data_IF_483684002255
#
_entry.id   IF_483684002255
#
_cell.length_a   1.000
_cell.length_b   1.000
_cell.length_c   1.000
_cell.angle_alpha   90.00
_cell.angle_beta   90.00
_cell.angle_gamma   90.00
#
_symmetry.space_group_name_H-M   'P 1'
#
loop_
_entity.id
_entity.type
_entity.pdbx_description
1 polymer ?
#
# COMPACT_ATOMS: atom_id res chain seq x y z
N UNK A 1 3.36 -16.96 -21.70
CA UNK A 1 2.60 -16.78 -20.22
C UNK A 1 2.24 -15.07 -20.89
N UNK A 2 2.76 -14.84 -21.29
CA UNK A 2 2.90 -13.12 -21.90
C UNK A 2 1.74 -13.10 -22.89
N UNK A 3 1.72 -13.74 -23.84
CA UNK A 3 0.51 -13.85 -24.47
C UNK A 3 -0.58 -14.04 -23.57
N UNK A 4 -1.20 -15.12 -22.67
CA UNK A 4 -2.44 -14.64 -21.52
C UNK A 4 -2.34 -13.82 -20.96
N UNK A 5 -1.32 -12.46 -20.54
CA UNK A 5 -1.50 -11.15 -20.24
C UNK A 5 -2.12 -10.62 -20.81
N UNK A 6 -1.77 -10.67 -22.41
CA UNK A 6 -2.20 -10.18 -23.46
C UNK A 6 -3.61 -9.83 -23.31
N UNK A 7 -3.98 -11.58 -23.75
CA UNK A 7 -5.46 -11.82 -23.65
C UNK A 7 -5.95 -11.15 -22.97
N UNK A 8 -5.82 -11.66 -21.60
CA UNK A 8 -6.88 -10.77 -20.92
C UNK A 8 -6.37 -9.26 -20.93
N UNK A 9 -5.99 -8.51 -21.15
CA UNK A 9 -6.19 -7.12 -21.12
C UNK A 9 -6.76 -6.50 -22.59
N UNK A 10 -6.75 -7.32 -23.59
CA UNK A 10 -7.32 -7.16 -24.76
C UNK A 10 -8.74 -7.34 -24.17
N UNK A 11 -9.25 -8.10 -23.36
CA UNK A 11 -10.55 -8.48 -23.07
C UNK A 11 -11.26 -7.89 -21.97
N UNK A 12 -10.36 -6.87 -21.27
CA UNK A 12 -10.35 -6.09 -20.29
C UNK A 12 -11.28 -4.92 -20.84
N UNK A 13 -12.47 -4.52 -19.66
CA UNK A 13 -13.14 -3.04 -20.16
C UNK A 13 -12.31 -1.95 -19.22
N UNK A 14 -11.68 -0.95 -20.07
CA UNK A 14 -11.10 0.78 -19.66
C UNK A 14 -11.93 1.10 -18.77
N UNK A 15 -11.72 1.33 -17.45
CA UNK A 15 -12.84 2.14 -15.95
C UNK A 15 -11.48 2.92 -15.34
N UNK A 16 -12.48 3.54 -14.40
CA UNK A 16 -11.29 5.03 -13.91
C UNK A 16 -10.33 5.70 -15.06
N UNK A 17 -11.17 6.04 -15.90
CA UNK A 17 -10.14 7.07 -16.80
C UNK A 17 -9.39 8.08 -16.34
N UNK A 18 -8.06 8.20 -16.61
CA UNK A 18 -7.19 9.21 -16.09
C UNK A 18 -8.23 10.94 -17.07
N UNK A 19 -8.23 11.52 -15.78
CA UNK A 19 -8.73 13.06 -16.49
C UNK A 19 -8.32 14.32 -15.85
N UNK A 20 -7.91 15.20 -17.17
CA UNK A 20 -7.06 15.95 -17.22
C UNK A 20 -7.98 17.21 -16.19
N UNK A 21 -7.01 17.29 -15.62
CA UNK A 21 -7.82 19.18 -14.17
C UNK A 21 -6.19 19.81 -13.97
N UNK A 22 -6.98 21.30 -13.86
CA UNK A 22 -5.78 22.25 -13.90
C UNK A 22 -5.16 21.88 -12.47
N UNK A 23 -4.42 22.46 -11.90
CA UNK A 23 -3.79 22.99 -10.60
C UNK A 23 -4.80 23.23 -9.94
N UNK A 24 -5.03 24.36 -9.76
CA UNK A 24 -6.24 25.32 -9.06
C UNK A 24 -7.08 23.80 -8.72
N UNK A 25 -7.95 22.89 -9.33
CA UNK A 25 -8.85 21.88 -8.95
C UNK A 25 -8.32 21.26 -7.70
N UNK A 26 -7.19 20.75 -7.90
CA UNK A 26 -6.19 20.27 -6.42
C UNK A 26 -6.50 21.12 -4.94
N UNK A 27 -6.46 22.26 -5.26
CA UNK A 27 -6.14 23.66 -4.67
C UNK A 27 -7.83 23.81 -3.69
N UNK A 28 -8.47 23.79 -4.84
CA UNK A 28 -9.98 23.39 -4.10
C UNK A 28 -10.36 22.58 -3.74
N UNK A 29 -10.04 21.13 -3.97
CA UNK A 29 -10.32 19.69 -3.30
C UNK A 29 -9.74 19.85 -2.01
N UNK A 30 -8.59 20.21 -1.59
CA UNK A 30 -8.15 20.53 -0.41
C UNK A 30 -8.63 21.32 0.42
N UNK A 31 -9.13 22.86 0.11
CA UNK A 31 -10.03 23.74 0.85
C UNK A 31 -11.90 23.01 0.73
N UNK A 32 -12.33 22.30 -0.06
CA UNK A 32 -13.05 21.65 0.55
C UNK A 32 -13.38 20.38 1.64
N UNK A 33 -12.25 19.69 1.39
CA UNK A 33 -11.97 18.91 2.60
C UNK A 33 -11.54 19.50 3.80
N UNK A 34 -11.16 20.47 4.11
CA UNK A 34 -10.47 21.34 5.26
C UNK A 34 -12.12 21.58 5.59
N UNK A 35 -12.79 22.41 4.70
CA UNK A 35 -14.06 23.07 5.33
C UNK A 35 -15.25 22.22 6.27
N UNK A 36 -15.11 20.76 5.42
CA UNK A 36 -15.90 19.90 5.52
C UNK A 36 -15.33 19.04 6.77
N UNK A 37 -14.18 19.27 7.21
CA UNK A 37 -13.59 18.11 8.62
C UNK A 37 -13.71 18.94 10.02
N UNK A 38 -13.99 18.19 10.94
CA UNK A 38 -13.60 18.90 12.38
C UNK A 38 -12.08 18.97 12.59
N UNK A 39 -11.52 20.49 12.52
CA UNK A 39 -10.53 20.84 12.83
C UNK A 39 -10.19 20.92 14.49
N UNK A 40 -11.21 21.15 15.01
CA UNK A 40 -11.01 20.87 17.07
C UNK A 40 -10.27 19.66 17.16
N UNK A 41 -10.48 18.66 16.66
CA UNK A 41 -9.70 16.91 16.53
C UNK A 41 -8.67 16.75 16.74
N UNK A 42 -8.06 17.84 15.15
CA UNK A 42 -6.79 17.25 14.79
C UNK A 42 -5.72 18.77 14.83
N UNK A 43 -4.76 17.66 15.30
CA UNK A 43 -3.36 18.22 15.19
C UNK A 43 -2.62 19.14 14.29
N UNK A 44 -2.30 18.26 13.21
CA UNK A 44 -2.08 18.86 11.83
C UNK A 44 -2.43 18.11 10.79
N UNK A 45 -2.42 18.49 9.37
CA UNK A 45 -2.58 17.63 8.19
C UNK A 45 -1.73 17.64 7.45
N UNK A 46 -0.86 16.83 7.03
CA UNK A 46 -0.03 17.21 5.59
C UNK A 46 -0.23 16.34 4.45
N UNK A 47 0.20 16.70 3.42
CA UNK A 47 -0.06 16.11 2.05
C UNK A 47 1.31 15.60 2.13
N UNK A 48 1.36 13.83 1.21
CA UNK A 48 2.79 13.33 0.80
C UNK A 48 2.82 13.41 -0.56
N UNK A 49 4.03 13.82 -0.87
CA UNK A 49 4.28 13.97 -1.98
C UNK A 49 3.78 15.36 -2.65
N UNK A 50 4.02 15.40 -3.81
CA UNK A 50 3.57 16.68 -5.11
C UNK A 50 2.91 15.90 -5.87
N UNK A 51 1.67 16.61 -6.57
CA UNK A 51 0.98 16.64 -7.76
C UNK A 51 2.17 17.05 -9.01
N UNK A 52 2.37 16.02 -9.45
CA UNK A 52 3.33 15.90 -10.31
C UNK A 52 2.35 16.05 -11.93
N UNK A 53 1.31 15.07 -12.19
CA UNK A 53 0.96 14.94 -13.10
C UNK A 53 -0.84 15.46 -12.83
N UNK A 54 -1.00 16.27 -13.03
CA UNK A 54 -2.54 16.66 -12.63
C UNK A 54 -3.42 15.67 -13.50
N UNK A 55 -4.97 15.14 -13.22
CA UNK A 55 -5.51 14.54 -13.34
C UNK A 55 -5.24 13.08 -13.19
N UNK A 56 -3.65 12.72 -13.11
CA UNK A 56 -2.83 11.02 -12.75
C UNK A 56 -3.17 11.32 -11.41
N UNK A 57 -2.33 12.04 -10.70
CA UNK A 57 -1.59 12.20 -9.45
C UNK A 57 -3.20 12.39 -8.25
N UNK A 58 -2.87 11.90 -7.18
CA UNK A 58 -3.67 11.75 -6.43
C UNK A 58 -3.28 13.03 -5.18
N UNK A 59 -4.42 12.76 -4.22
CA UNK A 59 -4.11 13.60 -3.07
C UNK A 59 -3.77 13.16 -1.56
N UNK A 60 -2.67 12.16 -1.22
CA UNK A 60 -2.14 11.33 -0.51
C UNK A 60 -2.35 12.41 1.05
N UNK A 61 -2.95 12.02 2.03
CA UNK A 61 -3.18 12.93 3.59
C UNK A 61 -2.73 12.34 4.31
N UNK A 62 -1.52 12.33 5.47
CA UNK A 62 -1.55 12.10 6.82
C UNK A 62 -2.63 13.31 7.66
N UNK A 63 -3.45 12.47 8.78
CA UNK A 63 -4.17 13.73 9.99
C UNK A 63 -3.76 13.02 11.47
N UNK A 64 -3.15 14.20 11.95
CA UNK A 64 -2.70 13.83 13.05
C UNK A 64 -3.72 14.38 14.07
N UNK A 65 -4.01 13.54 15.19
CA UNK A 65 -4.93 13.89 16.00
C UNK A 65 -4.89 14.35 17.44
N UNK A 66 -5.34 15.05 17.95
CA UNK A 66 -4.80 15.70 19.30
C UNK A 66 -5.24 14.47 20.03
N UNK A 67 -4.23 13.87 21.22
CA UNK A 67 -4.56 12.32 21.92
C UNK A 67 -5.91 12.53 22.52
N UNK A 68 -6.34 13.47 23.46
CA UNK A 68 -7.62 13.58 23.94
C UNK A 68 -8.92 13.38 22.81
N UNK A 69 -9.08 13.42 21.91
CA UNK A 69 -10.25 13.53 20.56
C UNK A 69 -10.89 11.81 20.57
N UNK A 70 -12.11 11.72 20.66
CA UNK A 70 -12.86 10.85 20.18
C UNK A 70 -13.75 11.19 19.46
N UNK A 71 -13.51 10.19 18.57
CA UNK A 71 -14.13 10.61 16.90
C UNK A 71 -14.36 9.59 15.73
N UNK A 72 -15.01 10.02 15.09
CA UNK A 72 -15.24 8.96 13.61
C UNK A 72 -14.59 8.93 12.64
N UNK A 73 -14.26 8.22 12.39
CA UNK A 73 -13.70 8.62 10.94
C UNK A 73 -14.55 8.97 10.46
N UNK A 74 -15.80 8.65 9.96
CA UNK A 74 -16.86 9.22 8.86
C UNK A 74 -16.57 10.12 8.40
N UNK A 75 -16.23 11.48 9.65
CA UNK A 75 -16.41 12.83 9.34
C UNK A 75 -15.30 13.30 8.82
N UNK A 76 -14.11 12.50 8.39
CA UNK A 76 -13.17 12.76 7.62
C UNK A 76 -12.48 11.96 6.13
N UNK A 77 -14.27 10.95 6.06
CA UNK A 77 -14.25 10.70 5.09
C UNK A 77 -14.58 11.47 3.75
N UNK A 78 -13.16 11.23 2.80
CA UNK A 78 -13.23 11.67 1.51
C UNK A 78 -14.84 11.59 0.57
N UNK A 79 -15.47 10.34 1.11
CA UNK A 79 -16.88 10.18 0.52
C UNK A 79 -17.40 11.71 0.82
N UNK A 80 -17.57 12.23 1.84
CA UNK A 80 -17.84 13.55 2.03
C UNK A 80 -18.03 14.43 1.32
N UNK A 81 -16.95 14.55 0.23
CA UNK A 81 -16.76 15.58 -0.54
C UNK A 81 -17.43 15.29 -2.08
N UNK A 82 -17.16 16.61 -2.86
CA UNK A 82 -18.07 16.46 -4.04
C UNK A 82 -17.26 15.18 -4.78
N UNK A 83 -17.83 14.68 -6.16
CA UNK A 83 -17.55 13.80 -6.88
C UNK A 83 -15.95 14.30 -7.43
N UNK A 84 -15.74 15.39 -7.43
CA UNK A 84 -14.60 15.89 -8.47
C UNK A 84 -13.32 15.64 -7.06
N UNK A 85 -13.98 16.39 -5.51
CA UNK A 85 -12.68 16.09 -4.82
C UNK A 85 -12.67 14.40 -4.57
N UNK A 86 -13.56 13.48 -4.87
CA UNK A 86 -13.05 12.07 -4.40
C UNK A 86 -12.17 11.55 -5.57
N UNK A 87 -12.65 12.13 -6.98
CA UNK A 87 -11.53 11.72 -7.88
C UNK A 87 -10.27 12.27 -7.66
N UNK A 88 -10.19 13.72 -6.96
CA UNK A 88 -8.93 14.04 -6.62
C UNK A 88 -8.06 13.65 -5.31
N UNK A 89 -9.07 13.07 -4.16
CA UNK A 89 -7.97 12.39 -3.56
C UNK A 89 -7.67 10.43 -3.22
N UNK A 90 -8.47 10.13 -4.55
CA UNK A 90 -8.70 8.77 -4.83
C UNK A 90 -8.83 7.76 -3.32
N UNK A 91 -8.05 8.36 -2.42
CA UNK A 91 -8.57 7.10 -1.25
C UNK A 91 -8.48 8.13 0.18
N UNK A 92 -9.07 7.30 1.24
CA UNK A 92 -9.13 7.88 2.76
C UNK A 92 -7.97 9.12 2.86
N UNK A 93 -7.69 9.02 4.04
CA UNK A 93 -6.19 9.84 4.76
C UNK A 93 -5.66 8.59 5.04
N UNK A 94 -4.64 9.19 6.23
CA UNK A 94 -4.25 7.97 6.99
C UNK A 94 -4.16 8.86 8.13
N UNK A 95 -5.26 8.10 8.97
CA UNK A 95 -5.01 8.85 10.46
C UNK A 95 -4.47 8.03 11.65
N UNK A 96 -3.76 9.54 12.11
CA UNK A 96 -2.79 8.68 13.60
C UNK A 96 -2.60 9.80 14.70
N UNK A 97 -1.65 9.29 15.38
CA UNK A 97 -1.34 10.05 16.35
C UNK A 97 -0.24 10.55 16.28
N UNK A 98 0.01 11.03 17.08
CA UNK A 98 2.07 12.16 16.78
C UNK A 98 2.93 11.32 17.06
N UNK A 99 2.69 10.49 17.92
CA UNK A 99 3.75 9.17 18.45
C UNK A 99 4.01 8.42 16.84
N UNK A 100 2.52 8.12 16.28
CA UNK A 100 2.85 7.34 15.40
C UNK A 100 3.94 8.02 14.23
N UNK A 101 3.83 9.54 13.90
CA UNK A 101 3.42 10.50 12.81
C UNK A 101 5.02 10.89 13.29
N UNK A 102 5.85 11.05 14.26
CA UNK A 102 7.00 11.23 14.86
C UNK A 102 8.01 10.03 14.08
N UNK A 103 7.21 8.87 14.59
CA UNK A 103 8.08 7.37 13.49
C UNK A 103 7.57 7.36 12.08
N UNK A 104 6.87 7.59 11.53
CA UNK A 104 6.79 7.60 10.23
C UNK A 104 7.77 6.84 9.46
N UNK A 105 9.09 7.08 9.47
CA UNK A 105 10.25 6.69 8.86
C UNK A 105 10.49 5.29 8.69
N UNK A 106 9.74 4.45 10.26
CA UNK A 106 10.03 3.10 10.21
C UNK A 106 9.17 2.33 9.49
N UNK A 107 8.46 3.31 8.65
CA UNK A 107 6.82 2.45 7.86
C UNK A 107 6.85 2.85 6.43
N UNK A 108 7.21 4.15 6.43
CA UNK A 108 7.24 4.81 5.28
C UNK A 108 8.04 5.95 4.60
N UNK A 109 9.45 5.42 4.09
CA UNK A 109 11.16 5.98 4.24
C UNK A 109 11.18 7.03 3.09
N UNK A 110 10.43 7.63 1.93
CA UNK A 110 10.39 8.58 1.58
C UNK A 110 9.47 9.23 0.84
N UNK A 111 9.20 10.35 1.66
CA UNK A 111 8.11 10.68 1.28
C UNK A 111 8.61 12.47 1.71
N UNK A 112 8.15 13.78 0.89
CA UNK A 112 7.85 15.09 0.66
C UNK A 112 6.15 15.56 1.80
N UNK A 113 7.06 15.86 2.96
CA UNK A 113 5.61 16.06 4.16
C UNK A 113 5.38 17.50 3.78
N UNK A 114 4.01 18.09 3.11
CA UNK A 114 4.08 19.47 2.98
C UNK A 114 2.71 19.67 3.85
N UNK A 115 3.20 20.52 4.59
CA UNK A 115 1.58 20.94 5.86
C UNK A 115 0.78 21.72 5.26
N UNK A 116 -0.36 21.49 5.32
CA UNK A 116 -1.87 22.00 5.18
C UNK A 116 -2.39 22.47 6.10
N UNK A 117 -2.43 22.18 7.11
CA UNK A 117 -3.18 22.49 8.70
C UNK A 117 -1.90 22.33 9.99
N UNK A 118 -2.48 23.11 10.59
CA UNK A 118 -1.85 22.89 12.38
C UNK A 118 -0.96 23.39 12.38
N UNK A 119 -0.27 22.52 13.73
CA UNK A 119 0.87 22.87 14.26
C UNK A 119 2.09 22.51 13.40
N UNK A 120 3.33 22.44 13.44
CA UNK A 120 4.41 22.07 12.84
C UNK A 120 4.92 20.80 13.60
N UNK A 121 4.79 19.84 12.84
CA UNK A 121 5.10 18.30 14.27
C UNK A 121 6.37 17.81 13.32
N UNK A 122 7.28 17.51 14.50
CA UNK A 122 8.67 16.86 14.01
C UNK A 122 8.59 15.43 13.31
N UNK A 123 9.40 14.80 12.45
CA UNK A 123 9.76 13.61 12.18
C UNK A 123 10.96 12.85 12.96
N UNK A 124 11.04 12.16 13.30
CA UNK A 124 12.54 11.39 13.35
C UNK A 124 13.55 11.12 12.56
N UNK A 125 13.96 11.89 11.90
CA UNK A 125 15.00 11.70 11.00
C UNK A 125 16.25 11.93 11.60
N UNK A 126 16.71 11.82 12.27
CA UNK A 126 17.65 11.97 13.64
C UNK A 126 19.32 11.59 13.36
N UNK A 127 18.96 10.28 11.90
CA UNK A 127 20.04 9.69 11.62
C UNK A 127 19.55 8.68 9.91
N UNK A 128 20.32 9.35 8.94
CA UNK A 128 20.67 8.60 7.71
C UNK A 128 19.69 7.29 7.98
N UNK A 129 18.72 6.75 7.67
CA UNK A 129 18.11 4.95 7.52
C UNK A 129 18.84 4.64 6.84
N UNK A 130 19.29 3.66 7.50
CA UNK A 130 20.54 1.96 7.46
C UNK A 130 20.00 1.80 6.04
N UNK A 131 20.12 0.98 5.35
CA UNK A 131 20.08 -0.31 4.70
C UNK A 131 19.02 -1.20 4.80
N UNK A 132 19.00 -1.82 6.01
CA UNK A 132 18.18 -3.01 6.71
C UNK A 132 16.50 -2.02 7.23
N UNK A 133 16.16 -0.58 6.71
CA UNK A 133 15.23 -0.60 7.40
C UNK A 133 14.31 -0.60 5.91
N UNK A 134 15.02 0.03 4.95
CA UNK A 134 14.84 -0.20 3.64
C UNK A 134 14.08 -1.61 2.78
N UNK A 135 15.21 -2.67 3.18
CA UNK A 135 14.64 -4.16 3.09
C UNK A 135 13.72 -4.69 3.74
N UNK A 136 13.15 -4.14 5.07
CA UNK A 136 12.30 -4.25 6.02
C UNK A 136 10.82 -3.86 4.78
N UNK A 137 11.06 -2.40 4.61
CA UNK A 137 9.62 -1.65 3.83
C UNK A 137 9.65 -2.45 3.03
N UNK A 138 10.46 -2.58 1.68
CA UNK A 138 10.43 -2.79 0.86
C UNK A 138 9.81 -4.65 0.77
N UNK A 139 10.29 -5.20 1.85
CA UNK A 139 9.99 -6.70 1.68
C UNK A 139 8.36 -6.24 2.14
N UNK A 140 7.90 -5.77 3.06
CA UNK A 140 6.24 -5.57 3.50
C UNK A 140 5.34 -5.14 2.17
N UNK A 141 6.13 -4.31 1.33
CA UNK A 141 5.47 -3.21 0.17
C UNK A 141 5.11 -4.78 -0.73
N UNK A 142 6.17 -5.68 -1.02
CA UNK A 142 6.08 -6.56 -1.89
C UNK A 142 5.17 -7.97 -1.31
N UNK A 143 5.27 -7.90 0.03
CA UNK A 143 4.08 -8.98 0.32
C UNK A 143 2.88 -8.56 0.62
N UNK A 144 2.51 -7.22 0.48
CA UNK A 144 0.90 -6.70 0.75
C UNK A 144 0.92 -5.84 -0.44
N UNK A 145 1.26 -5.71 -1.14
CA UNK A 145 1.00 -4.52 -2.75
C UNK A 145 1.80 -5.96 -4.45
N UNK A 146 2.84 -5.83 -4.13
CA UNK A 146 3.13 -5.87 -5.83
C UNK A 146 3.38 -7.69 -5.51
N UNK A 147 3.22 -8.52 -6.69
CA UNK A 147 2.32 -8.28 -7.49
C UNK A 147 0.96 -7.85 -7.72
N UNK A 148 0.44 -8.43 -6.45
CA UNK A 148 -0.89 -8.72 -6.24
C UNK A 148 -1.79 -7.80 -6.92
N UNK A 149 -1.55 -6.49 -6.68
CA UNK A 149 -2.46 -5.49 -7.13
C UNK A 149 -2.36 -5.06 -8.44
N UNK A 150 -1.58 -5.52 -8.81
CA UNK A 150 -1.25 -5.02 -10.62
C UNK A 150 -2.51 -6.23 -11.11
N UNK A 151 -2.76 -7.21 -10.44
CA UNK A 151 -3.51 -8.39 -11.03
C UNK A 151 -5.13 -7.75 -10.72
N UNK A 152 -5.08 -7.23 -9.44
CA UNK A 152 -6.53 -6.74 -9.31
C UNK A 152 -7.18 -5.94 -9.95
N UNK A 153 -5.98 -4.63 -10.18
CA UNK A 153 -6.44 -3.55 -10.70
C UNK A 153 -6.34 -3.58 -12.61
N UNK A 154 -5.55 -4.45 -13.43
CA UNK A 154 -5.92 -4.92 -14.73
C UNK A 154 -6.48 -6.11 -15.52
N UNK A 155 -6.94 -6.60 -14.50
CA UNK A 155 -7.26 -8.44 -15.42
C UNK A 155 -8.15 -9.29 -14.41
N UNK A 156 -8.03 -9.10 -12.87
CA UNK A 156 -8.86 -10.67 -12.31
C UNK A 156 -10.90 -10.16 -12.39
N UNK A 157 -10.90 -8.84 -12.87
CA UNK A 157 -11.92 -8.03 -12.51
C UNK A 157 -13.33 -8.08 -14.26
N UNK A 158 -11.81 -8.52 -15.16
CA UNK A 158 -12.31 -7.89 -16.45
C UNK A 158 -12.28 -6.77 -16.61
N UNK A 159 -11.57 -5.78 -15.89
CA UNK A 159 -11.77 -4.25 -15.69
C UNK A 159 -10.20 -3.85 -15.91
N UNK A 160 -10.06 -2.59 -16.18
CA UNK A 160 -8.77 -2.17 -16.44
C UNK A 160 -8.91 -0.86 -16.13
N UNK A 161 -8.34 -0.38 -14.45
CA UNK A 161 -8.30 0.57 -13.84
C UNK A 161 -7.30 1.52 -14.35
N UNK A 162 -7.59 2.34 -15.43
CA UNK A 162 -6.12 3.62 -16.31
C UNK A 162 -5.74 4.23 -15.04
N UNK A 163 -6.05 5.01 -14.76
CA UNK A 163 -5.49 5.85 -13.44
C UNK A 163 -4.89 5.08 -12.30
N UNK A 164 -5.75 3.90 -11.76
CA UNK A 164 -5.22 3.50 -10.84
C UNK A 164 -3.71 2.80 -11.51
N UNK A 165 -4.01 2.14 -12.56
CA UNK A 165 -2.73 1.64 -12.90
C UNK A 165 -1.31 2.44 -13.30
N UNK A 166 -1.92 4.07 -13.91
CA UNK A 166 -0.72 4.51 -13.79
C UNK A 166 -0.01 5.30 -12.77
N UNK A 167 -0.98 5.05 -11.68
CA UNK A 167 -0.74 5.58 -10.08
C UNK A 167 0.61 4.22 -9.78
N UNK A 168 -0.25 3.28 -10.09
CA UNK A 168 0.61 1.67 -9.66
C UNK A 168 1.57 1.52 -10.17
N UNK A 169 2.24 1.84 -11.53
CA UNK A 169 3.60 1.55 -12.33
C UNK A 169 4.41 2.36 -11.78
N UNK A 170 3.96 4.12 -11.44
CA UNK A 170 4.95 5.06 -10.66
C UNK A 170 4.69 4.58 -9.40
N UNK A 171 4.35 3.88 -8.75
CA UNK A 171 4.99 3.62 -7.02
C UNK A 171 5.80 2.42 -7.42
N UNK A 172 5.47 1.33 -8.60
CA UNK A 172 6.77 0.36 -8.93
C UNK A 172 8.41 1.34 -8.95
N UNK A 173 8.26 2.25 -9.99
CA UNK A 173 9.20 3.18 -10.21
C UNK A 173 9.97 3.66 -8.82
N UNK A 174 9.19 4.11 -7.68
CA UNK A 174 9.72 4.16 -6.89
C UNK A 174 10.65 3.22 -5.43
N UNK A 175 9.79 2.07 -6.06
CA UNK A 175 10.14 0.59 -5.47
C UNK A 175 11.48 0.33 -5.96
N UNK A 176 12.11 0.46 -7.75
CA UNK A 176 12.68 0.30 -8.19
C UNK A 176 13.77 0.93 -7.60
N UNK A 177 13.39 2.28 -7.84
CA UNK A 177 14.36 3.36 -7.37
C UNK A 177 14.90 2.99 -5.59
N UNK A 178 14.24 2.86 -4.74
CA UNK A 178 14.54 1.92 -3.20
C UNK A 178 15.52 0.62 -3.80
N UNK A 179 15.51 -0.05 -4.52
CA UNK A 179 16.76 -0.73 -5.10
C UNK A 179 17.97 -0.29 -5.04
N UNK A 180 18.20 0.75 -5.27
CA UNK A 180 19.39 1.70 -5.26
C UNK A 180 20.32 1.90 -3.62
N UNK A 181 19.03 1.90 -3.02
CA UNK A 181 20.06 2.03 -1.81
C UNK A 181 19.95 0.62 -1.12
N UNK A 182 19.35 -0.53 -1.65
CA UNK A 182 18.99 -1.94 -1.14
C UNK A 182 20.34 -2.72 -1.79
N UNK A 183 20.64 -2.29 -2.88
CA UNK A 183 21.33 -3.27 -3.91
C UNK A 183 22.92 -2.68 -4.40
N UNK A 184 23.69 -3.32 -4.59
CA UNK A 184 24.69 -2.83 -4.84
C UNK A 184 25.22 -2.77 -5.99
N UNK A 185 24.54 -3.36 -6.77
CA UNK A 185 24.04 -3.06 -8.48
C UNK A 185 22.96 -2.85 -8.67
N UNK A 186 22.13 -2.24 -9.90
CA UNK A 186 20.72 -2.35 -10.34
C UNK A 186 21.22 -2.67 -11.98
N UNK A 187 20.01 -3.29 -12.09
CA UNK A 187 19.92 -3.94 -13.55
C UNK A 187 19.67 -2.65 -14.45
N UNK A 188 20.41 -2.23 -15.57
CA UNK A 188 19.95 -1.02 -16.19
C UNK A 188 19.04 -0.85 -16.63
N UNK A 189 18.58 -2.14 -17.53
CA UNK A 189 16.76 -1.86 -17.99
C UNK A 189 15.90 -1.48 -16.57
N UNK A 190 16.22 -1.49 -15.19
CA UNK A 190 15.22 -0.56 -14.55
C UNK A 190 15.53 0.78 -14.53
N UNK A 191 16.46 1.18 -15.21
CA UNK A 191 17.08 2.63 -14.66
C UNK A 191 15.87 3.42 -16.37
N UNK A 192 16.18 2.74 -17.69
CA UNK A 192 15.41 2.82 -18.79
C UNK A 192 13.94 3.16 -18.35
N UNK A 193 13.65 1.42 -18.10
CA UNK A 193 11.78 1.78 -17.68
C UNK A 193 11.30 2.74 -16.79
N UNK A 194 11.85 3.01 -15.36
CA UNK A 194 11.60 4.26 -14.74
C UNK A 194 12.13 6.08 -15.86
N UNK A 195 12.60 5.46 -16.16
CA UNK A 195 12.60 7.15 -17.37
C UNK A 195 11.77 7.24 -18.60
N UNK A 196 11.61 6.05 -19.19
CA UNK A 196 10.92 6.42 -20.43
C UNK A 196 9.37 6.27 -19.85
N UNK A 197 8.68 5.36 -18.31
CA UNK A 197 7.43 5.54 -17.78
C UNK A 197 7.78 6.84 -17.36
N UNK A 198 8.30 7.80 -16.65
CA UNK A 198 7.96 8.67 -16.18
C UNK A 198 7.58 9.76 -17.23
N UNK A 199 8.36 9.61 -18.38
CA UNK A 199 7.86 10.63 -19.56
C UNK A 199 6.56 10.26 -20.09
N UNK A 200 5.98 9.06 -20.40
CA UNK A 200 4.83 8.52 -21.06
C UNK A 200 3.70 9.07 -19.83
N UNK A 201 4.41 9.01 -18.36
CA UNK A 201 3.22 9.70 -17.79
C UNK A 201 2.92 11.14 -17.89
N UNK A 202 3.70 12.02 -17.87
CA UNK A 202 4.07 13.50 -17.54
C UNK A 202 2.93 13.82 -19.07
N UNK A 203 3.32 12.77 -20.60
CA UNK A 203 2.86 13.33 -21.98
C UNK A 203 1.29 12.96 -22.06
N UNK A 204 1.11 12.16 -21.01
CA UNK A 204 -0.23 11.24 -21.02
C UNK A 204 -1.67 11.81 -21.70
N UNK A 205 -1.59 13.02 -20.92
CA UNK A 205 -2.56 14.11 -21.98
C UNK A 205 -2.51 14.68 -23.14
N UNK A 206 -0.98 14.73 -23.69
CA UNK A 206 -0.56 15.28 -25.10
C UNK A 206 -0.94 13.78 -26.35
N UNK A 207 -0.63 12.83 -25.59
CA UNK A 207 -0.76 11.33 -27.01
C UNK A 207 -1.90 11.03 -26.97
N UNK A 208 -1.93 10.56 -28.84
CA UNK A 208 -3.26 10.20 -29.11
C UNK A 208 -4.01 8.89 -27.89
N UNK A 209 -5.55 8.82 -28.04
CA UNK A 209 -5.99 7.84 -26.75
C UNK A 209 -5.73 6.71 -26.89
N UNK A 210 -5.32 6.49 -28.35
CA UNK A 210 -5.53 4.32 -28.54
C UNK A 210 -4.52 3.91 -28.56
N UNK A 211 -3.28 5.03 -28.83
CA UNK A 211 -1.82 4.74 -29.01
C UNK A 211 -1.41 4.36 -27.03
N UNK A 212 -2.04 5.52 -26.48
CA UNK A 212 -1.60 5.33 -24.83
C UNK A 212 -1.97 4.22 -24.18
N UNK A 213 -3.03 4.29 -24.59
CA UNK A 213 -4.02 2.76 -23.92
C UNK A 213 -2.89 1.78 -24.21
N UNK A 214 -3.13 1.46 -25.68
CA UNK A 214 -1.88 0.58 -25.64
C UNK A 214 -0.38 0.66 -25.20
N UNK A 215 0.13 1.45 -25.03
CA UNK A 215 1.29 1.97 -24.38
C UNK A 215 1.41 1.18 -23.03
N UNK A 216 0.05 1.59 -22.14
CA UNK A 216 -0.35 1.70 -20.60
C UNK A 216 -0.22 -0.26 -20.24
N UNK A 217 -1.08 -0.70 -21.28
CA UNK A 217 -0.87 -2.08 -20.75
C UNK A 217 0.45 -2.67 -21.31
N UNK A 218 1.04 -2.08 -22.50
CA UNK A 218 2.32 -2.86 -21.82
C UNK A 218 3.07 -2.42 -20.70
N UNK A 219 3.48 -1.58 -20.29
CA UNK A 219 4.10 -0.78 -19.36
C UNK A 219 3.12 -1.58 -17.86
N UNK A 220 2.60 -1.91 -18.30
CA UNK A 220 1.37 -2.97 -17.13
C UNK A 220 2.34 -4.09 -17.03
N UNK A 221 2.12 -4.91 -18.45
CA UNK A 221 2.82 -6.19 -18.32
C UNK A 221 4.30 -6.04 -17.64
N UNK A 222 5.19 -5.22 -18.13
CA UNK A 222 6.79 -4.89 -17.99
C UNK A 222 6.93 -4.57 -16.40
N UNK A 223 5.82 -4.00 -16.01
CA UNK A 223 5.91 -3.95 -14.63
C UNK A 223 5.85 -4.55 -13.57
N UNK A 224 5.09 -5.73 -14.06
CA UNK A 224 4.52 -7.20 -13.38
C UNK A 224 5.81 -7.80 -13.66
N UNK A 225 6.65 -7.81 -14.88
CA UNK A 225 7.93 -8.29 -14.70
C UNK A 225 9.12 -8.11 -14.12
N UNK A 226 8.96 -6.56 -13.79
CA UNK A 226 9.96 -6.18 -13.45
C UNK A 226 9.68 -6.02 -11.47
N UNK A 227 8.40 -6.10 -11.28
CA UNK A 227 8.15 -6.64 -9.62
C UNK A 227 8.37 -7.43 -9.71
N UNK A 228 8.56 -9.02 -10.13
CA UNK A 228 8.57 -10.21 -9.98
C UNK A 228 10.38 -10.53 -10.38
N UNK A 229 11.25 -9.74 -10.73
CA UNK A 229 13.00 -9.76 -11.04
C UNK A 229 12.97 -9.08 -9.36
N UNK A 230 12.64 -7.74 -9.25
CA UNK A 230 12.50 -7.05 -7.92
C UNK A 230 12.48 -7.86 -6.47
N UNK A 231 11.48 -8.71 -6.43
CA UNK A 231 11.17 -9.61 -6.16
C UNK A 231 12.51 -10.65 -5.59
N UNK A 232 13.13 -11.54 -6.66
CA UNK A 232 14.00 -12.41 -6.96
C UNK A 232 15.32 -11.76 -6.14
N UNK A 233 15.57 -10.39 -6.87
CA UNK A 233 16.91 -9.69 -6.40
C UNK A 233 16.67 -9.76 -5.27
N UNK A 234 15.49 -9.20 -4.40
CA UNK A 234 15.61 -8.95 -3.12
C UNK A 234 15.63 -10.04 -1.89
N UNK A 235 15.35 -11.18 -2.56
CA UNK A 235 15.48 -12.59 -2.17
C UNK A 235 16.59 -13.33 -1.68
N UNK A 236 17.47 -12.61 -3.07
CA UNK A 236 18.84 -13.50 -3.01
C UNK A 236 19.63 -12.59 -2.32
N UNK A 237 19.42 -10.88 -2.22
CA UNK A 237 20.23 -9.93 -1.03
C UNK A 237 19.41 -10.63 0.30
N UNK A 238 18.52 -10.92 0.72
CA UNK A 238 18.31 -11.39 2.25
C UNK A 238 18.94 -12.77 2.47
N UNK A 239 19.24 -13.42 1.33
CA UNK A 239 19.39 -15.02 1.36
C UNK A 239 20.87 -15.13 1.59
N UNK A 240 21.74 -13.38 0.92
CA UNK A 240 22.92 -13.50 1.75
C UNK A 240 23.12 -12.93 3.37
N UNK A 241 22.48 -11.82 3.68
CA UNK A 241 22.56 -11.25 4.55
C UNK A 241 21.77 -11.55 5.92
N UNK A 242 20.94 -12.91 5.82
CA UNK A 242 19.59 -12.53 6.84
C UNK A 242 19.72 -14.40 6.86
N UNK A 243 19.96 -15.06 6.03
CA UNK A 243 19.66 -16.60 6.19
C UNK A 243 20.24 -17.58 5.66
N UNK A 244 21.10 -17.81 6.36
CA UNK A 244 21.85 -18.68 6.68
C UNK A 244 21.15 -20.00 7.38
N UNK A 245 20.22 -20.98 7.27
CA UNK A 245 19.72 -22.04 7.61
C UNK A 245 18.75 -22.18 9.04
N UNK A 246 17.39 -21.09 8.47
CA UNK A 246 16.52 -20.81 9.32
C UNK A 246 15.37 -20.92 9.06
N UNK A 247 14.82 -21.69 8.32
CA UNK A 247 13.94 -22.18 7.95
C UNK A 247 13.88 -24.41 7.64
N UNK A 248 12.51 -24.56 8.39
CA UNK A 248 12.69 -26.06 8.40
C UNK A 248 12.30 -26.49 7.23
N UNK A 249 10.87 -25.86 7.20
CA UNK A 249 9.96 -26.20 5.74
C UNK A 249 10.47 -25.61 4.73
N UNK A 250 10.17 -26.56 3.48
CA UNK A 250 9.92 -26.24 2.26
C UNK A 250 9.06 -25.25 2.15
N UNK A 251 8.32 -25.16 2.59
CA UNK A 251 6.54 -24.20 2.05
C UNK A 251 6.18 -23.83 3.35
N UNK A 252 5.67 -22.25 3.44
CA UNK A 252 4.90 -21.95 4.18
C UNK A 252 3.89 -21.04 3.96
N UNK A 253 2.48 -21.13 3.91
CA UNK A 253 1.37 -20.90 4.00
C UNK A 253 0.88 -19.66 4.84
N UNK A 254 0.51 -18.13 3.97
CA UNK A 254 -0.20 -17.07 4.92
C UNK A 254 -1.06 -16.93 4.10
N UNK A 255 -1.95 -16.90 4.71
CA UNK A 255 -3.96 -17.20 4.25
C UNK A 255 -4.71 -16.51 5.27
N UNK A 256 -5.16 -15.53 4.18
CA UNK A 256 -6.01 -14.49 4.57
C UNK A 256 -7.82 -14.50 3.87
N UNK A 257 -8.48 -14.13 4.03
CA UNK A 257 -9.84 -14.09 3.49
C UNK A 257 -9.77 -14.05 2.18
N UNK A 258 -9.29 -13.17 1.50
CA UNK A 258 -8.80 -12.27 0.20
C UNK A 258 -7.81 -13.02 -0.60
N UNK A 259 -6.71 -13.39 0.18
CA UNK A 259 -5.50 -13.50 0.08
C UNK A 259 -5.08 -15.12 0.15
N UNK A 260 -3.89 -15.64 -0.29
CA UNK A 260 -3.54 -16.75 -0.15
C UNK A 260 -1.72 -16.79 -0.76
N UNK A 261 -1.14 -16.22 0.01
CA UNK A 261 0.13 -16.35 -0.36
C UNK A 261 1.34 -17.86 0.00
N UNK A 262 1.97 -18.24 -0.76
CA UNK A 262 2.90 -19.51 -0.80
C UNK A 262 4.13 -19.18 -0.79
N UNK A 263 4.58 -19.45 0.25
CA UNK A 263 6.04 -18.87 0.35
C UNK A 263 7.01 -20.43 0.14
N UNK A 264 7.65 -20.72 -0.87
CA UNK A 264 8.44 -21.97 -1.12
C UNK A 264 9.87 -22.18 -1.69
N UNK A 265 10.44 -22.48 -1.32
CA UNK A 265 12.01 -23.14 -1.62
C UNK A 265 12.01 -23.90 -3.68
N UNK A 266 12.87 -23.04 -3.79
CA UNK A 266 12.90 -23.20 -5.57
C UNK A 266 11.71 -22.36 -6.26
N UNK A 267 11.59 -21.44 -5.33
CA UNK A 267 10.86 -20.57 -6.33
C UNK A 267 11.31 -20.27 -7.67
N UNK A 268 10.63 -19.49 -8.81
CA UNK A 268 11.25 -19.13 -9.86
C UNK A 268 9.82 -17.99 -10.42
N UNK A 269 9.97 -17.24 -11.33
CA UNK A 269 9.50 -16.02 -11.87
C UNK A 269 8.26 -17.23 -12.62
N UNK A 270 8.66 -17.93 -13.01
CA UNK A 270 7.49 -18.74 -13.84
C UNK A 270 6.63 -19.51 -13.25
N UNK A 271 7.07 -19.74 -12.02
CA UNK A 271 6.10 -20.42 -10.58
C UNK A 271 5.02 -19.40 -10.21
N UNK A 272 5.51 -18.32 -9.95
CA UNK A 272 5.04 -16.91 -9.45
C UNK A 272 4.16 -16.76 -10.55
N UNK A 273 4.51 -16.68 -11.60
CA UNK A 273 3.42 -16.34 -12.76
C UNK A 273 2.33 -17.39 -13.14
N UNK A 274 2.29 -18.66 -12.90
CA UNK A 274 1.45 -19.86 -13.11
C UNK A 274 0.40 -19.12 -12.21
N UNK A 275 0.95 -19.08 -11.00
CA UNK A 275 -0.01 -19.37 -9.57
C UNK A 275 -0.65 -17.58 -9.80
N UNK A 276 -0.03 -16.65 -10.13
CA UNK A 276 -0.96 -15.45 -10.64
C UNK A 276 -1.78 -15.65 -11.47
N UNK A 277 -1.54 -16.30 -12.26
CA UNK A 277 -2.63 -16.64 -13.31
C UNK A 277 -3.45 -17.86 -13.12
N UNK A 278 -3.68 -18.40 -11.93
CA UNK A 278 -4.55 -18.98 -11.44
C UNK A 278 -5.17 -18.53 -10.70
N UNK A 279 -5.17 -17.36 -9.90
CA UNK A 279 -6.12 -16.83 -9.45
C UNK A 279 -7.76 -16.37 -9.22
N UNK A 280 -8.47 -16.58 -8.58
CA UNK A 280 -9.34 -16.10 -8.75
C UNK A 280 -10.59 -14.43 -8.59
N UNK A 281 -11.40 -14.10 -9.11
CA UNK A 281 -12.38 -13.42 -7.67
C UNK A 281 -12.14 -13.35 -6.93
N UNK A 282 -11.66 -12.58 -5.94
CA UNK A 282 -12.11 -12.82 -4.17
C UNK A 282 -11.29 -13.29 -3.62
N UNK A 283 -10.09 -14.31 -4.50
CA UNK A 283 -9.05 -15.37 -3.68
C UNK A 283 -7.18 -14.45 -4.95
N UNK A 284 -7.03 -13.91 -4.40
CA UNK A 284 -5.86 -14.20 -4.45
C UNK A 284 -4.70 -15.09 -4.27
N UNK A 285 -4.22 -15.27 -5.46
CA UNK A 285 -2.92 -16.45 -4.75
C UNK A 285 -1.72 -15.74 -5.47
N UNK A 286 -0.45 -16.07 -4.46
CA UNK A 286 0.85 -15.41 -5.00
C UNK A 286 1.48 -16.87 -4.52
N UNK A 287 2.88 -16.88 -5.10
CA UNK A 287 3.98 -17.39 -4.93
C UNK A 287 4.92 -16.86 -5.18
N UNK A 288 5.82 -16.51 -3.47
CA UNK A 288 6.94 -15.93 -3.54
C UNK A 288 8.46 -17.16 -2.85
N UNK A 289 9.25 -16.58 -2.98
CA UNK A 289 10.52 -17.39 -2.16
C UNK A 289 10.46 -17.40 -0.93
N UNK A 290 10.56 -18.31 -0.64
CA UNK A 290 11.01 -19.36 0.70
C UNK A 290 11.57 -18.17 1.99
N UNK A 291 12.75 -17.32 0.92
CA UNK A 291 13.11 -15.98 1.83
C UNK A 291 12.26 -15.15 2.38
N UNK A 292 11.13 -14.44 1.89
CA UNK A 292 10.09 -13.53 2.43
C UNK A 292 9.55 -14.12 3.47
N UNK A 293 9.63 -15.35 3.23
CA UNK A 293 9.01 -15.72 4.63
C UNK A 293 9.60 -15.54 6.45
N UNK A 294 10.47 -15.02 6.39
CA UNK A 294 10.88 -14.54 7.44
C UNK A 294 9.99 -13.08 8.00
N UNK A 295 9.84 -12.32 6.87
CA UNK A 295 9.09 -11.34 7.70
C UNK A 295 7.82 -11.46 8.42
N UNK A 296 6.71 -12.57 7.78
CA UNK A 296 5.32 -13.01 8.48
C UNK A 296 5.98 -13.81 9.74
N UNK A 297 7.34 -14.50 9.24
CA UNK A 297 7.01 -15.54 10.66
C UNK A 297 8.07 -14.40 11.89
N UNK A 298 8.97 -13.75 11.88
CA UNK A 298 9.27 -13.03 12.69
C UNK A 298 8.18 -12.24 13.49
N UNK A 299 7.02 -11.27 12.88
CA UNK A 299 6.03 -10.61 13.41
C UNK A 299 5.21 -11.83 14.18
N UNK A 300 4.87 -13.35 13.70
CA UNK A 300 4.24 -14.91 14.74
C UNK A 300 5.30 -14.81 16.29
N UNK A 301 6.24 -14.69 15.30
CA UNK A 301 7.71 -14.83 17.35
C UNK A 301 7.28 -14.14 17.66
N UNK A 302 7.51 -12.93 17.78
CA UNK A 302 7.91 -11.34 18.49
C UNK A 302 6.70 -10.45 19.12
N UNK A 303 5.81 -10.29 17.94
CA UNK A 303 4.50 -9.68 18.48
C UNK A 303 3.34 -10.27 18.63
N UNK A 304 3.02 -9.75 20.21
CA UNK A 304 1.51 -10.16 20.43
C UNK A 304 1.01 -9.17 20.81
N UNK A 305 0.85 -8.29 19.93
CA UNK A 305 -0.03 -7.31 19.46
C UNK A 305 -1.48 -7.77 18.31
N UNK A 306 -1.96 -6.48 18.06
CA UNK A 306 -3.16 -7.00 16.74
C UNK A 306 -2.89 -7.44 15.98
N UNK A 307 -1.55 -7.29 15.38
CA UNK A 307 -1.25 -7.53 14.09
C UNK A 307 -0.27 -8.50 13.94
N UNK A 308 0.64 -8.94 14.96
CA UNK A 308 1.59 -10.56 15.13
C UNK A 308 0.36 -11.40 15.41
N UNK A 309 -0.91 -11.47 16.29
CA UNK A 309 -1.72 -12.58 16.42
C UNK A 309 -2.72 -12.68 15.02
N UNK A 310 -2.69 -12.08 14.53
CA UNK A 310 -3.36 -12.12 13.25
C UNK A 310 -2.47 -12.70 12.26
N UNK A 311 -1.27 -12.36 11.83
CA UNK A 311 -0.50 -13.27 11.35
C UNK A 311 -0.18 -14.23 11.91
N UNK A 312 -0.11 -14.63 13.06
CA UNK A 312 -0.08 -15.91 13.78
C UNK A 312 -1.68 -16.94 13.50
N UNK A 313 -2.69 -16.39 13.50
CA UNK A 313 -3.57 -17.40 13.23
C UNK A 313 -3.62 -17.45 11.57
N UNK A 314 -3.14 -16.74 10.78
CA UNK A 314 -3.22 -16.58 9.43
C UNK A 314 -1.63 -17.70 8.78
N UNK A 315 -0.73 -18.01 9.64
CA UNK A 315 0.75 -18.21 8.79
C UNK A 315 0.29 -20.13 9.28
N UNK A 316 0.83 -20.59 8.61
CA UNK A 316 1.18 -22.15 8.75
C UNK A 316 3.12 -22.52 8.59
N UNK A 317 3.02 -23.33 9.51
CA UNK A 317 4.55 -23.48 9.99
C UNK A 317 5.27 -23.39 11.38
N UNK A 318 6.24 -23.61 11.52
CA UNK A 318 7.07 -23.05 12.52
C UNK A 318 8.57 -23.05 11.80
N UNK A 319 9.67 -22.43 12.58
CA UNK A 319 11.53 -22.80 12.74
C UNK A 319 11.56 -22.89 13.75
N UNK A 320 13.11 -23.48 13.17
CA UNK A 320 14.15 -23.78 14.39
C UNK A 320 14.91 -22.28 15.28
N UNK A 321 15.29 -21.63 14.95
CA UNK A 321 15.51 -20.14 15.34
C UNK A 321 15.82 -19.07 14.37
N UNK A 322 15.04 -18.20 14.24
CA UNK A 322 14.91 -16.86 13.28
C UNK A 322 15.73 -16.20 14.20
N UNK A 323 16.86 -15.70 13.91
CA UNK A 323 17.88 -14.42 13.95
C UNK A 323 18.10 -13.48 13.42
N UNK A 324 17.60 -12.51 13.15
CA UNK A 324 18.50 -11.52 12.21
C UNK A 324 19.61 -11.21 12.29
N UNK A 325 20.50 -10.45 11.57
CA UNK A 325 21.40 -9.72 12.38
C UNK A 325 21.21 -8.47 13.22
N UNK A 326 21.65 -8.34 14.50
CA UNK A 326 21.47 -7.43 15.22
C UNK A 326 21.10 -5.57 14.87
N UNK A 327 21.53 -5.12 13.83
CA UNK A 327 21.13 -3.69 13.07
C UNK A 327 19.42 -4.06 12.89
N UNK A 328 19.56 -4.70 11.75
CA UNK A 328 18.25 -5.53 11.22
C UNK A 328 17.10 -6.04 12.56
N UNK A 329 17.33 -6.46 13.33
CA UNK A 329 16.58 -6.97 14.61
C UNK A 329 15.81 -6.18 15.67
N UNK A 330 17.11 -4.99 15.41
CA UNK A 330 16.04 -3.84 16.38
C UNK A 330 15.63 -2.24 15.75
N UNK A 331 15.87 -2.87 13.55
CA UNK A 331 15.20 -2.37 13.50
C UNK A 331 13.68 -2.47 12.89
N UNK A 332 13.63 -4.07 12.80
CA UNK A 332 12.46 -4.65 12.71
C UNK A 332 11.36 -4.58 13.92
N UNK A 333 12.32 -4.92 14.87
CA UNK A 333 10.97 -4.85 16.62
C UNK A 333 10.87 -3.47 16.70
N UNK A 334 11.69 -2.36 15.99
CA UNK A 334 10.85 -1.33 16.28
C UNK A 334 9.55 -0.65 15.31
N UNK A 335 10.10 -0.76 13.93
CA UNK A 335 9.03 -1.17 12.77
C UNK A 335 7.62 -1.69 13.30
N UNK A 336 7.69 -3.01 14.26
CA UNK A 336 6.88 -3.83 14.43
C UNK A 336 5.61 -3.23 15.48
N UNK A 337 6.45 -2.59 16.90
CA UNK A 337 5.89 -2.04 17.74
C UNK A 337 5.38 -0.46 17.43
N UNK A 338 5.84 0.42 16.20
CA UNK A 338 5.31 1.37 15.52
C UNK A 338 3.76 0.77 14.70
N UNK A 339 3.89 -0.46 13.74
CA UNK A 339 2.72 -0.38 13.58
C UNK A 339 1.90 -1.40 14.17
N UNK A 340 2.07 -2.02 14.90
CA UNK A 340 1.17 -2.64 16.60
C UNK A 340 0.42 -1.40 17.30
N UNK A 341 1.12 0.02 17.43
CA UNK A 341 1.10 1.28 18.17
C UNK A 341 -0.34 1.78 17.16
N UNK A 342 0.01 1.83 15.91
CA UNK A 342 -0.60 2.28 15.08
C UNK A 342 -2.40 1.45 14.87
N UNK A 343 -1.79 0.21 14.33
CA UNK A 343 -3.22 -0.67 14.98
C UNK A 343 -3.85 -0.16 16.16
N UNK A 344 -3.12 -0.31 17.17
CA UNK A 344 -4.05 -0.21 18.79
C UNK A 344 -4.77 1.07 18.68
N UNK A 345 -4.07 2.07 18.33
CA UNK A 345 -4.71 3.78 17.82
C UNK A 345 -6.13 3.58 17.54
N UNK A 346 -6.40 3.17 16.26
CA UNK A 346 -7.51 2.97 15.29
C UNK A 346 -8.48 1.65 16.03
N UNK A 347 -8.08 0.55 16.30
CA UNK A 347 -9.40 -0.51 17.44
C UNK A 347 -9.26 0.50 18.69
N UNK A 348 -8.43 1.64 19.20
CA UNK A 348 -9.48 2.26 20.40
C UNK A 348 -10.16 3.22 20.11
N UNK A 349 -8.94 4.27 19.44
CA UNK A 349 -10.07 5.75 18.61
C UNK A 349 -11.42 5.13 17.74
N UNK A 350 -11.40 4.79 16.64
CA UNK A 350 -12.52 4.84 15.70
C UNK A 350 -13.64 3.51 15.85
N UNK A 351 -13.16 2.73 17.27
CA UNK A 351 -13.74 1.15 17.27
C UNK A 351 -13.50 0.27 15.54
N UNK A 352 -12.51 0.70 15.04
CA UNK A 352 -12.35 0.22 13.97
C UNK A 352 -12.05 -1.49 13.94
N UNK A 353 -12.38 -2.73 13.02
CA UNK A 353 -12.21 -3.83 12.75
C UNK A 353 -10.79 -3.21 11.95
N UNK A 354 -9.63 -3.58 12.21
CA UNK A 354 -8.46 -3.72 11.87
C UNK A 354 -8.69 -4.65 10.33
N UNK A 355 -8.38 -4.16 9.24
CA UNK A 355 -8.69 -5.07 8.44
C UNK A 355 -6.72 -6.03 8.89
N UNK A 356 -6.62 -7.08 8.87
CA UNK A 356 -6.11 -7.76 8.93
C UNK A 356 -4.64 -7.53 7.99
N UNK A 357 -3.25 -7.84 8.30
CA UNK A 357 -1.80 -7.52 7.67
C UNK A 357 -1.34 -6.96 6.70
N UNK A 358 -2.47 -7.13 5.79
CA UNK A 358 -2.63 -6.33 4.02
C UNK A 358 -3.23 -4.58 3.98
N UNK A 359 -3.60 -4.68 5.64
CA UNK A 359 -4.13 -2.85 5.68
C UNK A 359 -3.19 -2.42 6.29
N UNK A 360 -2.37 -2.47 6.38
CA UNK A 360 -0.58 -1.44 6.80
C UNK A 360 -0.18 -0.61 5.65
N UNK A 361 -0.59 -0.70 4.47
CA UNK A 361 -0.53 0.17 3.44
C UNK A 361 -1.43 0.48 2.51
N UNK A 362 -3.06 0.36 2.79
CA UNK A 362 -4.27 0.77 2.47
C UNK A 362 -4.71 1.15 3.66
N UNK A 363 -5.48 2.59 3.42
CA UNK A 363 -6.80 2.99 3.96
C UNK A 363 -7.60 2.50 4.48
N UNK A 364 -8.49 2.17 5.45
CA UNK A 364 -9.17 1.24 5.98
C UNK A 364 -10.21 0.89 4.71
N UNK A 365 -10.84 -0.16 3.86
CA UNK A 365 -12.00 -0.52 3.21
C UNK A 365 -13.27 -0.30 4.57
N UNK A 366 -13.68 1.36 4.82
CA UNK A 366 -14.58 1.51 5.74
C UNK A 366 -15.76 1.08 5.37
N UNK A 367 -16.03 -0.30 4.26
CA UNK A 367 -17.55 -0.61 3.83
C UNK A 367 -18.16 -1.17 5.19
N UNK A 368 -18.33 -2.04 6.15
CA UNK A 368 -18.82 -2.38 7.26
C UNK A 368 -18.85 -1.27 7.84
N UNK A 369 -18.45 -0.68 8.66
CA UNK A 369 -18.44 0.41 9.88
C UNK A 369 -19.70 1.53 8.94
N UNK A 370 -19.29 1.55 7.94
CA UNK A 370 -20.47 3.02 7.40
C UNK A 370 -21.79 2.27 6.90
N UNK A 371 -21.99 1.21 6.87
CA UNK A 371 -23.09 0.33 6.90
C UNK A 371 -23.59 0.12 8.15
N UNK A 372 -23.25 0.20 9.18
CA UNK A 372 -23.52 -0.04 10.66
C UNK A 372 -23.93 1.81 11.07
N UNK A 373 -22.73 2.24 10.79
CA UNK A 373 -23.57 3.80 10.86
C UNK A 373 -24.85 4.32 10.06
N UNK A 374 -24.40 4.16 8.76
CA UNK A 374 -25.80 4.87 8.08
C UNK A 374 -27.16 3.74 8.70
N UNK A 375 -26.84 2.04 9.03
CA UNK A 375 -28.02 1.54 9.85
C UNK A 375 -28.82 2.38 11.07
N UNK A 376 -27.68 3.13 12.04
CA UNK A 376 -28.37 3.56 13.10
C UNK A 376 -28.60 4.95 12.56
N UNK A 377 -28.39 5.75 11.88
CA UNK A 377 -28.58 7.23 11.41
C UNK A 377 -29.98 6.88 10.58
N UNK A 378 -30.35 6.19 10.07
CA UNK A 378 -31.58 5.91 9.09
C UNK A 378 -32.45 5.42 10.69
N UNK A 379 -31.74 4.58 11.60
CA UNK A 379 -32.81 4.28 12.65
C UNK A 379 -33.19 5.29 13.49
N UNK A 380 -32.37 5.95 13.79
CA UNK A 380 -32.31 7.75 14.85
C UNK A 380 -34.01 8.43 13.65
N UNK A 381 -32.93 8.81 12.66
CA UNK A 381 -34.20 9.38 11.10
C UNK A 381 -35.73 8.63 11.83
N UNK A 382 -35.57 7.67 11.60
CA UNK A 382 -37.20 7.02 11.82
C UNK A 382 -37.91 7.40 13.01
N UNK A 383 -37.11 7.45 14.29
CA UNK A 383 -37.87 7.35 15.90
C UNK A 383 -38.05 8.94 15.41
N UNK A 384 -37.27 9.83 14.70
CA UNK A 384 -37.78 11.15 14.85
C UNK A 384 -39.37 11.38 14.23
N UNK A 385 -39.01 10.80 12.80
CA UNK A 385 -40.44 11.10 11.98
C UNK A 385 -41.74 10.74 12.72
N UNK A 386 -41.49 9.88 13.48
CA UNK A 386 -43.02 9.15 14.19
C UNK A 386 -42.66 9.92 15.55
N UNK A 387 -42.22 10.77 16.00
CA UNK A 387 -42.01 11.30 17.22
C UNK A 387 -42.82 13.14 16.99
N UNK A 388 -42.32 13.20 15.15
CA UNK A 388 -43.35 14.60 15.09
C UNK A 388 -44.40 14.61 14.01
#
# INVERSE_FOLDING_TARGET
MLNRLNKLLELSVIVDRAKEFPKSVYENAKEEFLRKIDLDNIKSIYQVGDVSVPGISDIDLFIVFNDNSKDFLYRYSIKNLSAVSQYIFSHEPWFMDEKTFYNLFYWFPYFNLNKIYGETLTVNVKQELSKEIYIIILTQYIITKVPADFLIYSFLQKKFYERTMLCMINSLCHSLTLGRIIFDDIPPHWEIFIAEYNDFRHNWFQDNPIEREGKLKDYTIEGIQLSLELIKKLSEHINDVVLRKLIKEDIIIFRTKTREIVFEKGWSIERAMRTILSSKIGKIKLSLPLTLAFYPLYWSKFSDGIIGKHIRDSLSGSFYDLRLPPSMDELFLKHMRILEHYAAFHAQKFRASIPGYHSLWAPYHFSKIIRLLDKIKNRINKNVKNNC
#
